data_IF_783431676692
#
_entry.id   IF_783431676692
#
_cell.length_a   1.000
_cell.length_b   1.000
_cell.length_c   1.000
_cell.angle_alpha   90.00
_cell.angle_beta   90.00
_cell.angle_gamma   90.00
#
_symmetry.space_group_name_H-M   'P 1'
#
loop_
_entity.id
_entity.type
_entity.pdbx_description
1 polymer ?
#
# COMPACT_ATOMS: atom_id res chain seq x y z
N UNK A 1 -21.96 29.84 14.59
CA UNK A 1 -21.30 29.40 13.25
C UNK A 1 -20.39 28.75 13.73
N UNK A 2 -20.59 27.64 13.13
CA UNK A 2 -20.26 26.37 13.55
C UNK A 2 -18.83 26.51 12.62
N UNK A 3 -17.44 26.27 12.97
CA UNK A 3 -16.93 25.89 12.22
C UNK A 3 -16.62 24.38 11.91
N UNK A 4 -17.12 24.19 10.62
CA UNK A 4 -17.11 22.79 9.97
C UNK A 4 -15.40 22.43 9.72
N UNK A 5 -14.90 21.52 10.78
CA UNK A 5 -13.72 21.05 10.31
C UNK A 5 -13.88 19.78 9.34
N UNK A 6 -13.13 20.82 7.98
CA UNK A 6 -13.18 20.43 7.03
C UNK A 6 -11.93 18.83 7.32
N UNK A 7 -12.56 17.73 7.29
CA UNK A 7 -12.01 16.38 7.33
C UNK A 7 -10.61 16.52 6.27
N UNK A 8 -9.58 16.48 6.21
CA UNK A 8 -8.33 16.44 5.16
C UNK A 8 -8.53 15.34 4.93
N UNK A 9 -9.55 15.24 3.57
CA UNK A 9 -9.80 13.97 3.08
C UNK A 9 -7.92 13.37 2.56
N UNK A 10 -7.83 12.26 2.98
CA UNK A 10 -6.40 11.61 2.71
C UNK A 10 -6.79 11.08 0.79
N UNK A 11 -5.68 12.02 0.13
CA UNK A 11 -5.76 11.69 -0.83
C UNK A 11 -4.15 11.61 -1.35
N UNK A 12 -4.08 11.51 -2.79
CA UNK A 12 -2.35 11.38 -3.26
C UNK A 12 -2.47 12.19 -4.72
N UNK A 13 -1.79 12.85 -4.77
CA UNK A 13 -1.23 13.85 -5.87
C UNK A 13 0.33 13.78 -6.06
N UNK A 14 0.29 13.25 -7.71
CA UNK A 14 1.61 13.04 -8.09
C UNK A 14 2.42 14.64 -8.29
N UNK A 15 3.48 14.53 -8.41
CA UNK A 15 4.52 15.51 -8.35
C UNK A 15 4.52 17.09 -7.72
N UNK A 16 4.15 16.69 -5.92
CA UNK A 16 3.74 17.45 -5.02
C UNK A 16 4.93 18.13 -4.85
N UNK A 17 6.21 17.64 -5.07
CA UNK A 17 7.97 18.75 -4.75
C UNK A 17 7.91 19.36 -5.87
N UNK A 18 6.89 20.10 -7.24
CA UNK A 18 6.99 21.01 -8.31
C UNK A 18 5.88 21.84 -7.29
N UNK A 19 6.17 23.38 -7.34
CA UNK A 19 5.90 24.54 -7.13
C UNK A 19 4.54 24.76 -8.27
N UNK A 20 3.89 26.06 -8.19
CA UNK A 20 2.75 25.98 -9.41
C UNK A 20 3.26 26.18 -10.23
N UNK A 21 4.68 27.34 -10.35
CA UNK A 21 5.20 27.79 -11.44
C UNK A 21 6.02 26.24 -12.69
N UNK A 22 6.44 25.57 -11.77
CA UNK A 22 6.87 24.24 -12.46
C UNK A 22 5.96 23.33 -12.77
N UNK A 23 5.23 23.54 -12.34
CA UNK A 23 3.45 22.41 -12.72
C UNK A 23 3.02 23.36 -13.67
N UNK A 24 2.52 24.52 -13.96
CA UNK A 24 2.26 25.17 -15.39
C UNK A 24 3.16 25.33 -16.19
N UNK A 25 4.45 24.88 -16.42
CA UNK A 25 5.05 24.70 -17.15
C UNK A 25 5.47 23.55 -17.83
N UNK A 26 4.86 22.68 -17.18
CA UNK A 26 5.50 20.77 -17.23
C UNK A 26 4.13 20.42 -17.56
N UNK A 27 2.47 21.03 -16.98
CA UNK A 27 1.20 20.10 -17.53
C UNK A 27 0.76 21.36 -18.13
N UNK A 28 0.08 20.89 -18.84
CA UNK A 28 -1.16 21.48 -19.76
C UNK A 28 -2.52 21.48 -18.64
N UNK A 29 -2.81 20.61 -18.14
CA UNK A 29 -3.59 20.46 -17.09
C UNK A 29 -3.23 20.04 -15.80
N UNK A 30 -3.04 20.70 -14.73
CA UNK A 30 -1.96 20.30 -13.57
C UNK A 30 -2.41 18.68 -12.59
N UNK A 31 -1.81 18.11 -12.33
CA UNK A 31 -1.91 16.94 -11.61
C UNK A 31 -3.19 16.95 -10.20
N UNK A 32 -4.13 16.57 -10.05
CA UNK A 32 -5.32 16.83 -9.29
C UNK A 32 -5.33 15.57 -8.29
N UNK A 33 -5.73 15.89 -7.06
CA UNK A 33 -5.51 15.19 -5.75
C UNK A 33 -6.69 13.76 -6.08
N UNK A 34 -6.27 12.57 -5.81
CA UNK A 34 -7.25 11.15 -6.00
C UNK A 34 -7.44 10.97 -4.28
N UNK A 35 -8.51 10.73 -3.84
CA UNK A 35 -9.00 10.46 -2.47
C UNK A 35 -8.88 8.91 -2.99
N UNK A 36 -8.31 8.26 -1.40
CA UNK A 36 -7.78 7.11 -1.49
C UNK A 36 -9.43 6.19 -0.94
N UNK A 37 -10.53 7.13 -1.49
CA UNK A 37 -12.09 6.69 -0.83
C UNK A 37 -12.41 6.76 -2.28
N UNK A 38 -12.15 7.08 -3.15
CA UNK A 38 -12.28 7.26 -4.85
C UNK A 38 -12.67 5.66 -5.51
N UNK A 39 -13.22 5.58 -6.67
CA UNK A 39 -13.78 4.45 -7.01
C UNK A 39 -12.37 3.33 -7.25
N UNK A 40 -12.05 2.18 -7.10
CA UNK A 40 -11.21 1.53 -7.54
C UNK A 40 -9.81 1.62 -8.63
N UNK A 41 -10.77 1.76 -9.74
CA UNK A 41 -10.16 2.32 -11.35
C UNK A 41 -9.56 3.57 -11.22
N UNK A 42 -10.23 4.86 -10.60
CA UNK A 42 -9.51 5.79 -10.48
C UNK A 42 -8.38 5.61 -9.57
N UNK A 43 -8.52 4.84 -8.29
CA UNK A 43 -6.99 4.62 -7.39
C UNK A 43 -5.79 4.04 -7.81
N UNK A 44 -6.73 3.29 -9.19
CA UNK A 44 -5.29 2.73 -9.34
C UNK A 44 -4.47 3.20 -10.69
N UNK A 45 -5.01 4.95 -11.44
CA UNK A 45 -4.47 5.55 -11.96
C UNK A 45 -3.18 6.05 -11.51
N UNK A 46 -3.38 5.91 -9.71
CA UNK A 46 -2.67 6.94 -8.83
C UNK A 46 -1.93 6.31 -8.38
N UNK A 47 -1.41 4.92 -9.36
CA UNK A 47 -0.06 4.06 -8.52
C UNK A 47 1.03 4.97 -9.12
N UNK A 48 1.30 5.21 -9.94
CA UNK A 48 2.41 5.61 -10.31
C UNK A 48 3.88 4.74 -10.61
N UNK A 49 5.21 4.56 -10.16
CA UNK A 49 5.83 4.05 -9.94
C UNK A 49 5.85 3.33 -9.09
N UNK A 50 5.47 2.26 -8.81
CA UNK A 50 5.46 1.39 -7.48
C UNK A 50 6.91 1.22 -7.12
N UNK A 51 7.36 1.38 -5.81
CA UNK A 51 8.45 0.49 -4.98
C UNK A 51 7.72 -0.21 -4.57
N UNK A 52 9.08 -1.61 -4.65
CA UNK A 52 9.43 -2.26 -4.12
C UNK A 52 10.19 -2.41 -2.77
N UNK A 53 9.71 -2.97 -1.58
CA UNK A 53 10.42 -2.73 -0.36
C UNK A 53 10.32 -4.44 0.08
N UNK A 54 12.36 -5.00 0.68
CA UNK A 54 11.88 -5.73 0.84
C UNK A 54 11.38 -6.07 1.93
N UNK A 55 10.78 -6.93 2.60
CA UNK A 55 9.87 -7.19 4.05
C UNK A 55 10.81 -7.83 5.55
N UNK A 56 11.56 -8.13 5.12
CA UNK A 56 12.97 -8.76 6.03
C UNK A 56 13.12 -7.21 6.40
N UNK A 57 13.55 -5.90 6.11
CA UNK A 57 13.94 -4.77 6.64
C UNK A 57 13.80 -4.42 8.30
N UNK A 58 14.44 -4.40 8.82
CA UNK A 58 14.16 -4.05 10.58
C UNK A 58 13.41 -2.61 11.00
N UNK A 59 13.38 -1.44 9.61
CA UNK A 59 12.97 -0.08 9.28
C UNK A 59 11.64 -0.16 8.96
N UNK A 60 10.95 -1.35 8.67
CA UNK A 60 10.12 -1.38 7.37
C UNK A 60 8.88 -0.01 7.78
N UNK A 61 8.43 -0.07 8.60
CA UNK A 61 7.06 1.19 8.93
C UNK A 61 8.18 2.95 8.47
N UNK A 62 9.14 2.98 8.98
CA UNK A 62 9.60 4.13 8.80
C UNK A 62 10.43 4.30 7.22
N UNK A 63 10.87 3.32 6.82
CA UNK A 63 10.90 3.21 5.01
C UNK A 63 9.79 3.83 4.55
N UNK A 64 8.80 2.92 4.80
CA UNK A 64 7.65 3.79 3.89
C UNK A 64 7.47 5.01 4.50
N UNK A 65 7.11 5.17 4.96
CA UNK A 65 7.09 6.96 5.75
C UNK A 65 7.75 7.85 4.81
N UNK A 66 9.12 7.22 5.49
CA UNK A 66 10.14 8.60 4.50
C UNK A 66 9.79 8.46 2.73
N UNK A 67 9.59 7.24 2.46
CA UNK A 67 9.35 6.97 0.91
C UNK A 67 8.03 7.90 0.59
N UNK A 68 7.12 7.68 1.04
CA UNK A 68 5.87 8.43 1.16
C UNK A 68 5.67 10.05 1.47
N UNK A 69 7.06 10.44 2.17
CA UNK A 69 7.50 12.13 2.26
C UNK A 69 8.47 12.26 0.54
N UNK A 70 9.25 11.16 0.52
CA UNK A 70 9.48 11.97 -1.10
C UNK A 70 8.40 11.90 -1.80
N UNK A 71 7.19 11.50 -1.68
CA UNK A 71 6.47 11.39 -3.10
C UNK A 71 5.88 10.20 -3.94
N UNK A 72 6.41 8.95 -3.15
CA UNK A 72 6.22 7.74 -3.76
C UNK A 72 4.74 7.53 -3.48
N UNK A 73 3.39 7.27 -4.29
CA UNK A 73 1.95 6.60 -4.05
C UNK A 73 1.75 6.00 -4.05
N UNK A 74 2.43 4.90 -4.41
CA UNK A 74 2.52 3.25 -3.98
C UNK A 74 3.53 2.52 -3.28
N UNK A 75 3.35 1.31 -2.76
CA UNK A 75 4.84 0.71 -2.66
C UNK A 75 4.23 -0.70 -2.37
N UNK A 76 5.56 -1.93 -2.44
CA UNK A 76 5.07 -3.20 -2.15
C UNK A 76 6.00 -4.02 -1.09
N UNK A 77 5.32 -4.41 -0.11
CA UNK A 77 5.93 -4.95 0.87
C UNK A 77 6.22 -6.39 0.45
N UNK A 78 7.96 -6.69 0.03
CA UNK A 78 8.10 -7.89 -0.65
C UNK A 78 8.17 -8.88 0.08
N UNK A 79 7.11 -10.25 0.63
CA UNK A 79 7.36 -11.43 0.76
C UNK A 79 8.25 -12.22 -0.15
N UNK A 80 8.16 -11.88 -1.20
CA UNK A 80 8.56 -13.38 -2.21
C UNK A 80 10.33 -12.95 -2.37
N UNK A 81 10.26 -12.75 -3.64
CA UNK A 81 11.97 -12.88 -4.42
C UNK A 81 12.78 -11.91 -3.51
N UNK A 82 12.46 -11.09 -2.56
CA UNK A 82 13.56 -10.05 -1.83
C UNK A 82 13.30 -11.00 -0.62
N UNK A 83 13.11 -11.98 -0.07
CA UNK A 83 13.34 -12.93 1.23
C UNK A 83 13.23 -14.10 0.83
N UNK A 84 14.38 -14.43 1.91
CA UNK A 84 15.08 -15.84 1.95
C UNK A 84 13.78 -16.75 2.60
N UNK A 85 13.71 -17.50 2.15
CA UNK A 85 12.85 -18.76 3.27
C UNK A 85 13.02 -18.88 4.62
N UNK A 86 14.09 -19.08 5.12
CA UNK A 86 14.54 -18.90 6.41
C UNK A 86 14.43 -17.98 7.08
N UNK A 87 14.22 -16.95 6.59
CA UNK A 87 13.12 -15.48 7.02
C UNK A 87 12.01 -15.22 6.99
N UNK A 88 11.51 -16.08 6.04
CA UNK A 88 10.15 -15.41 5.85
C UNK A 88 8.77 -15.69 7.04
N UNK A 89 8.87 -16.23 7.80
CA UNK A 89 7.94 -16.11 9.17
C UNK A 89 8.22 -14.48 9.89
N UNK A 90 9.45 -14.31 10.08
CA UNK A 90 10.09 -13.00 10.66
C UNK A 90 9.47 -12.02 9.80
N UNK A 91 9.65 -12.18 8.63
CA UNK A 91 9.38 -11.02 7.21
C UNK A 91 7.92 -10.95 7.14
N UNK A 92 7.01 -11.80 7.44
CA UNK A 92 5.57 -11.82 7.65
C UNK A 92 5.16 -11.01 8.70
N UNK A 93 5.85 -11.59 9.96
CA UNK A 93 5.62 -10.50 11.24
C UNK A 93 5.73 -9.39 10.89
N UNK A 94 6.94 -8.88 10.30
CA UNK A 94 7.56 -7.36 10.38
C UNK A 94 6.50 -7.18 9.34
N UNK A 95 6.07 -6.72 8.77
CA UNK A 95 4.98 -6.70 7.69
C UNK A 95 3.51 -6.34 8.29
N UNK A 96 2.92 -7.25 9.30
CA UNK A 96 1.90 -7.19 10.31
C UNK A 96 2.12 -5.66 10.94
N UNK A 97 3.46 -6.19 11.66
CA UNK A 97 3.81 -4.92 12.60
C UNK A 97 3.98 -3.84 12.02
N UNK A 98 4.55 -3.57 11.15
CA UNK A 98 4.69 -2.32 9.75
C UNK A 98 3.04 -1.65 9.76
N UNK A 99 2.20 -2.40 9.18
CA UNK A 99 0.94 -2.21 8.82
C UNK A 99 0.56 -1.26 10.36
N UNK A 100 0.31 -2.21 11.13
CA UNK A 100 -0.42 -1.59 12.40
C UNK A 100 0.55 -0.41 13.04
N UNK A 101 1.80 -0.23 12.86
CA UNK A 101 2.33 1.02 12.89
C UNK A 101 2.17 2.08 12.26
N UNK A 102 1.69 1.58 10.84
CA UNK A 102 1.57 2.99 9.24
C UNK A 102 0.09 3.44 10.00
N UNK A 103 -0.88 2.12 10.53
CA UNK A 103 -2.31 2.52 10.50
C UNK A 103 -2.61 4.10 11.39
N UNK A 104 -1.46 3.95 12.66
CA UNK A 104 -1.82 4.98 13.35
C UNK A 104 -0.91 6.36 13.39
N UNK A 105 -0.86 6.52 11.91
CA UNK A 105 -0.68 7.63 11.27
C UNK A 105 -0.56 7.62 9.76
N UNK A 106 -1.59 7.60 9.39
CA UNK A 106 -2.21 7.51 7.63
C UNK A 106 -1.75 8.47 6.62
N UNK A 107 -0.88 7.45 5.98
CA UNK A 107 -0.27 7.85 4.59
C UNK A 107 -1.25 8.29 3.54
N UNK A 108 -0.99 9.62 2.69
CA UNK A 108 -1.16 9.50 1.42
C UNK A 108 -0.45 8.70 0.20
N UNK A 109 0.03 7.10 0.68
CA UNK A 109 0.12 6.02 0.24
C UNK A 109 -0.49 4.58 0.12
N UNK A 110 -0.48 4.49 -1.05
CA UNK A 110 -0.94 2.75 -1.24
C UNK A 110 0.17 2.36 -0.72
N UNK A 111 0.00 1.02 0.39
CA UNK A 111 0.84 0.11 0.55
C UNK A 111 0.23 -1.06 0.61
N UNK A 112 0.66 -1.71 -0.31
CA UNK A 112 0.69 -3.49 -0.89
C UNK A 112 1.51 -4.20 -0.11
N UNK A 113 0.59 -5.58 -0.32
CA UNK A 113 1.95 -7.09 0.41
C UNK A 113 2.08 -7.79 -0.93
N UNK A 114 3.10 -7.96 -1.54
CA UNK A 114 3.49 -8.89 -2.35
C UNK A 114 3.71 -10.31 -1.59
N UNK A 115 2.64 -11.54 -1.69
CA UNK A 115 2.60 -12.91 -0.71
C UNK A 115 3.39 -13.72 -1.68
N UNK A 116 4.51 -14.60 -0.42
CA UNK A 116 4.76 -15.56 -1.80
C UNK A 116 4.18 -16.85 -1.75
N UNK A 117 2.68 -17.30 -1.71
CA UNK A 117 1.72 -18.12 -1.68
C UNK A 117 0.49 -17.86 -1.39
N UNK A 118 -0.67 -18.23 -2.01
CA UNK A 118 -2.28 -17.97 -1.29
C UNK A 118 -2.45 -18.05 0.10
N UNK A 119 -1.93 -18.76 0.62
CA UNK A 119 -2.00 -19.12 1.92
C UNK A 119 -1.08 -18.41 3.18
N UNK A 120 -0.61 -17.35 2.40
CA UNK A 120 -0.52 -15.90 3.61
C UNK A 120 -1.16 -14.84 3.09
N UNK A 121 -2.12 -15.11 2.80
CA UNK A 121 -2.90 -14.20 2.39
C UNK A 121 -4.03 -14.19 4.18
N UNK A 122 -4.57 -14.97 3.99
CA UNK A 122 -5.47 -15.27 5.61
C UNK A 122 -4.31 -15.08 6.52
N UNK A 123 -3.39 -15.82 6.43
CA UNK A 123 -2.01 -15.65 7.60
C UNK A 123 -1.66 -14.26 8.30
N UNK A 124 -1.83 -13.38 7.20
CA UNK A 124 -1.73 -11.89 7.42
C UNK A 124 -2.72 -11.19 7.62
N UNK A 125 -3.75 -11.25 7.20
CA UNK A 125 -5.27 -11.23 7.42
C UNK A 125 -5.67 -11.66 8.78
N UNK A 126 -5.44 -12.74 9.19
CA UNK A 126 -6.04 -12.87 10.93
C UNK A 126 -4.67 -12.61 11.85
N UNK A 127 -3.72 -11.79 11.16
CA UNK A 127 -2.82 -11.46 12.45
C UNK A 127 -2.78 -9.93 12.39
N UNK A 128 -3.62 -8.95 11.13
CA UNK A 128 -3.74 -7.34 11.10
C UNK A 128 -4.56 -7.63 12.15
N UNK A 129 -4.75 -6.01 13.04
CA UNK A 129 -5.88 -5.53 14.29
C UNK A 129 -5.85 -4.14 13.55
N UNK A 130 -4.80 -2.81 13.59
CA UNK A 130 -5.76 -1.83 13.05
C UNK A 130 -5.08 -1.42 11.62
N UNK A 131 -3.74 -2.14 11.07
CA UNK A 131 -3.32 -2.21 10.25
C UNK A 131 -3.80 -3.05 8.82
N UNK A 132 -5.25 -3.26 8.98
CA UNK A 132 -6.06 -3.28 7.69
C UNK A 132 -6.59 -2.02 7.33
N UNK A 133 -6.07 -1.12 7.95
CA UNK A 133 -6.42 0.37 7.79
C UNK A 133 -5.49 0.88 6.68
N UNK A 134 -4.35 0.62 6.44
CA UNK A 134 -3.35 0.78 5.92
C UNK A 134 -2.69 -0.11 4.92
N UNK A 135 -3.13 -0.94 4.88
CA UNK A 135 -3.26 -2.63 3.96
C UNK A 135 -4.01 -1.93 2.56
N UNK A 136 -3.30 -1.40 1.28
CA UNK A 136 -4.42 -1.40 0.02
C UNK A 136 -4.78 -2.50 -0.29
N UNK A 137 -4.07 -3.53 -0.51
CA UNK A 137 -4.35 -5.20 -0.73
C UNK A 137 -3.00 -5.83 -1.49
N UNK A 138 -3.36 -7.23 -1.96
CA UNK A 138 -2.27 -7.77 -2.09
C UNK A 138 -1.89 -7.88 -3.45
N UNK A 139 -0.27 -8.19 -3.75
CA UNK A 139 0.32 -8.73 -4.94
C UNK A 139 0.40 -9.84 -4.90
N UNK A 140 -0.86 -10.75 -6.02
CA UNK A 140 -0.50 -11.88 -6.37
C UNK A 140 0.77 -12.23 -7.13
N UNK A 141 1.89 -12.83 -6.95
CA UNK A 141 3.08 -13.43 -7.91
C UNK A 141 2.82 -14.69 -8.97
N UNK A 142 3.25 -14.71 -9.72
CA UNK A 142 3.43 -15.76 -10.79
C UNK A 142 1.48 -16.13 -10.65
N UNK A 143 0.79 -16.07 -11.39
CA UNK A 143 -0.54 -16.11 -11.00
C UNK A 143 -0.83 -16.72 -12.60
N UNK A 144 -1.18 -17.80 -12.28
CA UNK A 144 -1.29 -19.71 -13.08
C UNK A 144 -2.44 -19.94 -12.88
N UNK A 145 -3.04 -20.89 -14.16
CA UNK A 145 -3.94 -21.71 -14.63
C UNK A 145 -4.73 -22.25 -13.14
N UNK A 146 -4.03 -23.15 -12.77
CA UNK A 146 -4.04 -23.90 -11.73
C UNK A 146 -4.32 -23.29 -10.02
N UNK A 147 -3.28 -21.88 -9.52
CA UNK A 147 -2.95 -21.88 -8.40
C UNK A 147 -3.85 -20.62 -8.21
N UNK A 148 -4.28 -19.24 -9.70
CA UNK A 148 -4.73 -18.10 -9.49
C UNK A 148 -6.28 -18.17 -8.73
N UNK A 149 -7.30 -19.21 -9.04
CA UNK A 149 -8.20 -19.01 -8.16
C UNK A 149 -8.76 -19.17 -6.82
N UNK A 150 -7.19 -20.16 -6.21
CA UNK A 150 -7.19 -20.15 -5.08
C UNK A 150 -7.06 -18.65 -4.48
N UNK A 151 -5.35 -17.82 -5.10
CA UNK A 151 -5.26 -16.60 -4.93
C UNK A 151 -6.24 -15.50 -4.81
N UNK A 152 -7.93 -15.29 -5.90
CA UNK A 152 -8.60 -15.02 -5.78
C UNK A 152 -9.57 -14.90 -4.53
N UNK A 153 -10.04 -16.43 -4.41
CA UNK A 153 -10.60 -16.71 -3.09
C UNK A 153 -10.31 -15.67 -1.86
N UNK A 154 -8.64 -16.44 -1.38
CA UNK A 154 -8.47 -16.34 -0.36
C UNK A 154 -8.18 -14.49 -0.24
N UNK A 155 -8.30 -13.75 -1.25
CA UNK A 155 -8.13 -12.44 -1.23
C UNK A 155 -9.44 -11.85 -1.13
N UNK A 156 -10.83 -12.23 -1.27
CA UNK A 156 -11.83 -12.15 -1.62
C UNK A 156 -12.48 -12.58 0.31
N UNK A 157 -12.21 -13.69 0.37
CA UNK A 157 -12.00 -14.20 2.19
C UNK A 157 -11.38 -13.42 2.95
N UNK A 158 -10.35 -12.65 2.52
CA UNK A 158 -9.75 -11.27 3.50
C UNK A 158 -10.32 -10.40 3.46
N UNK A 159 -10.46 -10.03 2.21
CA UNK A 159 -11.44 -8.28 2.16
C UNK A 159 -12.76 -8.35 2.63
N UNK A 160 -12.93 -9.31 3.25
CA UNK A 160 -14.80 -9.63 3.96
C UNK A 160 -14.58 -9.70 5.46
N UNK A 161 -13.05 -9.98 5.68
CA UNK A 161 -13.04 -10.57 7.40
C UNK A 161 -11.89 -8.93 7.73
N UNK A 162 -11.53 -8.13 6.57
CA UNK A 162 -10.75 -6.70 7.47
C UNK A 162 -12.21 -5.67 6.97
#
# INVERSE_FOLDING_TARGET
MTDGEVATTLGIQHFQHLNASQQAQLFWKPPEVISLHDEPRLIATALGATLYIPADRPDLAATVTRRASEGICSMVLDLEDAVDDMHADAAMHNVVTALDELAADPLATMVFVRVRSYDCIPQIADRLTVGAHALAGFVIPKFEADTGARYLRQTEDAASAL
#
